data_IF_371201541405
#
_entry.id   IF_371201541405
#
_cell.length_a   1.000
_cell.length_b   1.000
_cell.length_c   1.000
_cell.angle_alpha   90.00
_cell.angle_beta   90.00
_cell.angle_gamma   90.00
#
_symmetry.space_group_name_H-M   'P 1'
#
loop_
_entity.id
_entity.type
_entity.pdbx_description
1 polymer ?
#
# COMPACT_ATOMS: atom_id res chain seq x y z
N UNK A 1 -6.48 -21.39 -16.67
CA UNK A 1 -7.75 -21.25 -15.66
C UNK A 1 -7.92 -19.39 -15.52
N UNK A 2 -8.89 -19.24 -15.23
CA UNK A 2 -9.77 -17.83 -15.81
C UNK A 2 -10.06 -18.05 -14.29
N UNK A 3 -9.63 -16.40 -13.56
CA UNK A 3 -10.23 -15.95 -12.19
C UNK A 3 -10.29 -14.56 -12.34
N UNK A 4 -10.94 -13.92 -11.18
CA UNK A 4 -11.29 -12.53 -11.10
C UNK A 4 -9.97 -12.03 -9.49
N UNK A 5 -9.26 -11.35 -9.80
CA UNK A 5 -8.55 -11.11 -8.75
C UNK A 5 -8.97 -9.45 -8.09
N UNK A 6 -10.16 -9.39 -7.65
CA UNK A 6 -10.59 -7.80 -6.92
C UNK A 6 -10.10 -7.35 -6.14
N UNK A 7 -9.10 -5.81 -6.10
CA UNK A 7 -8.90 -5.23 -5.29
C UNK A 7 -7.76 -5.53 -4.49
N UNK A 8 -6.51 -6.34 -5.40
CA UNK A 8 -5.56 -6.96 -4.60
C UNK A 8 -4.22 -6.70 -4.84
N UNK A 9 -3.46 -6.77 -3.78
CA UNK A 9 -2.30 -6.40 -4.10
C UNK A 9 -1.15 -7.63 -4.64
N UNK A 10 0.24 -7.19 -5.13
CA UNK A 10 1.42 -8.34 -6.02
C UNK A 10 2.15 -8.32 -4.43
N UNK A 11 2.60 -9.49 -4.51
CA UNK A 11 3.71 -9.95 -3.48
C UNK A 11 5.04 -10.25 -3.38
N UNK A 12 6.04 -9.90 -3.36
CA UNK A 12 7.47 -10.10 -3.43
C UNK A 12 7.79 -11.48 -2.74
N UNK A 13 7.64 -12.66 -3.31
CA UNK A 13 7.93 -14.26 -2.85
C UNK A 13 9.67 -13.91 -3.41
N UNK A 14 10.68 -14.91 -2.40
CA UNK A 14 11.39 -15.59 -2.01
C UNK A 14 11.62 -16.86 -2.01
N UNK A 15 12.85 -17.76 -2.01
CA UNK A 15 12.69 -18.91 -1.60
C UNK A 15 13.40 -18.66 -0.42
N UNK A 16 12.84 -19.52 1.04
CA UNK A 16 12.21 -20.77 -0.02
C UNK A 16 10.89 -21.14 -0.21
N UNK A 17 9.95 -19.94 -0.36
CA UNK A 17 8.48 -20.20 -0.39
C UNK A 17 8.40 -19.83 -2.21
N UNK A 18 7.62 -20.35 -2.61
CA UNK A 18 6.73 -20.50 -4.00
C UNK A 18 5.49 -19.87 -4.72
N UNK A 19 5.79 -18.51 -5.73
CA UNK A 19 4.28 -18.12 -6.11
C UNK A 19 3.43 -19.20 -6.95
N UNK A 20 2.26 -19.35 -7.07
CA UNK A 20 1.08 -19.63 -7.16
C UNK A 20 0.32 -19.60 -8.00
N UNK A 21 0.36 -18.33 -7.85
CA UNK A 21 -1.00 -17.66 -8.74
C UNK A 21 -0.23 -16.16 -9.29
N UNK A 22 -0.11 -15.91 -10.58
CA UNK A 22 0.22 -14.30 -11.45
C UNK A 22 -0.94 -13.65 -12.04
N UNK A 23 -0.27 -12.69 -11.71
CA UNK A 23 -1.46 -11.26 -12.69
C UNK A 23 -1.69 -11.69 -14.37
N UNK A 24 -0.07 -12.22 -14.45
CA UNK A 24 -0.36 -12.72 -16.49
C UNK A 24 -0.56 -11.49 -17.01
N UNK A 25 -0.51 -11.62 -18.08
CA UNK A 25 0.17 -10.80 -19.15
C UNK A 25 -0.96 -9.48 -19.03
N UNK A 26 -2.06 -9.61 -19.19
CA UNK A 26 -3.30 -8.32 -19.57
C UNK A 26 -4.03 -7.41 -18.22
N UNK A 27 -3.04 -7.59 -17.07
CA UNK A 27 -3.02 -7.37 -15.93
C UNK A 27 -1.98 -6.05 -15.45
N UNK A 28 -1.97 -5.23 -14.95
CA UNK A 28 -1.00 -3.96 -14.35
C UNK A 28 -0.24 -4.11 -12.81
N UNK A 29 0.47 -4.21 -12.54
CA UNK A 29 2.03 -4.61 -13.06
C UNK A 29 1.41 -6.14 -13.52
N UNK A 30 2.53 -6.25 -14.67
CA UNK A 30 1.95 -7.62 -15.39
C UNK A 30 3.02 -8.90 -14.75
N UNK A 31 2.84 -10.00 -14.93
CA UNK A 31 3.14 -11.39 -14.48
C UNK A 31 4.25 -11.39 -13.28
N UNK A 32 3.22 -10.05 -12.06
CA UNK A 32 3.46 -10.61 -10.59
C UNK A 32 3.15 -11.60 -9.61
N UNK A 33 3.14 -12.14 -9.02
CA UNK A 33 3.18 -12.77 -7.64
C UNK A 33 1.78 -12.09 -7.10
N UNK A 34 0.71 -13.04 -7.22
CA UNK A 34 -0.78 -12.56 -6.52
C UNK A 34 -0.71 -13.68 -5.63
N UNK A 35 -0.10 -14.59 -5.47
CA UNK A 35 -0.27 -15.40 -4.72
C UNK A 35 0.87 -16.64 -4.12
N UNK A 36 1.44 -17.09 -3.01
CA UNK A 36 2.56 -17.43 -2.26
C UNK A 36 2.24 -18.66 -1.35
N UNK A 37 2.91 -19.84 -1.51
CA UNK A 37 2.85 -21.04 -1.01
C UNK A 37 4.29 -21.53 -0.33
N UNK A 38 4.13 -21.62 0.81
CA UNK A 38 5.34 -22.16 1.77
C UNK A 38 5.27 -23.35 2.54
N UNK A 39 5.67 -24.35 2.47
CA UNK A 39 5.72 -25.62 3.63
C UNK A 39 7.22 -26.22 3.87
N UNK A 40 7.19 -26.65 5.04
CA UNK A 40 8.52 -26.82 5.61
C UNK A 40 7.90 -27.82 7.14
N UNK A 41 8.15 -29.35 6.44
CA UNK A 41 7.91 -30.12 7.40
C UNK A 41 6.08 -30.59 7.51
N UNK A 42 5.33 -30.27 8.67
CA UNK A 42 4.19 -30.50 8.36
C UNK A 42 3.56 -28.75 8.74
N UNK A 43 3.83 -27.89 8.36
CA UNK A 43 3.54 -26.71 8.43
C UNK A 43 3.80 -26.04 7.53
N UNK A 44 2.68 -25.59 6.91
CA UNK A 44 2.08 -24.99 5.32
C UNK A 44 1.70 -23.17 5.31
N UNK A 45 1.76 -22.59 4.31
CA UNK A 45 0.98 -21.37 4.63
C UNK A 45 0.89 -20.83 3.65
N UNK A 46 -0.28 -20.38 2.97
CA UNK A 46 -0.83 -19.16 1.94
C UNK A 46 -0.65 -18.13 2.09
N UNK A 47 -0.03 -17.08 0.98
CA UNK A 47 -0.56 -15.87 1.39
C UNK A 47 -1.53 -15.96 -0.21
N UNK A 48 -2.17 -15.01 0.07
CA UNK A 48 -3.06 -14.73 -0.98
C UNK A 48 -2.95 -12.85 -0.80
N UNK A 49 -2.80 -12.19 -2.05
CA UNK A 49 -2.89 -10.93 -2.14
C UNK A 49 -4.46 -9.88 -2.29
N UNK A 50 -5.16 -10.56 -1.79
CA UNK A 50 -6.80 -10.24 -2.37
C UNK A 50 -7.53 -10.94 -1.21
N UNK A 51 -8.13 -9.94 -0.32
CA UNK A 51 -8.97 -10.59 0.80
C UNK A 51 -10.10 -10.80 0.26
N UNK A 52 -10.85 -9.75 -0.91
CA UNK A 52 -11.84 -10.16 -1.66
C UNK A 52 -12.49 -11.11 -2.56
N UNK A 53 -10.68 -11.87 -3.11
CA UNK A 53 -11.02 -12.85 -3.73
C UNK A 53 -11.64 -14.15 -3.29
N UNK A 54 -11.76 -14.37 -1.83
CA UNK A 54 -12.83 -14.85 -1.53
C UNK A 54 -13.98 -14.80 -0.85
N UNK A 55 -14.65 -13.10 -1.22
CA UNK A 55 -16.13 -12.96 -0.60
C UNK A 55 -17.23 -13.39 -1.53
N UNK A 56 -18.57 -13.16 -0.61
CA UNK A 56 -19.17 -13.98 -1.58
C UNK A 56 -19.81 -13.29 -2.92
N UNK A 57 -19.45 -12.21 -2.95
CA UNK A 57 -19.71 -11.27 -4.39
C UNK A 57 -18.42 -11.84 -5.62
N UNK A 58 -17.32 -12.15 -5.07
CA UNK A 58 -16.75 -13.24 -6.27
C UNK A 58 -16.39 -14.30 -6.15
N UNK A 59 -16.02 -15.34 -5.27
CA UNK A 59 -15.91 -16.77 -4.83
C UNK A 59 -16.75 -17.18 -6.34
N UNK A 60 -18.18 -17.49 -6.95
CA UNK A 60 -18.72 -17.91 -7.54
C UNK A 60 -18.30 -17.64 -9.35
N UNK A 61 -17.50 -16.61 -9.25
CA UNK A 61 -17.25 -15.76 -10.47
C UNK A 61 -15.96 -16.64 -10.99
N UNK A 62 -16.06 -17.00 -12.64
CA UNK A 62 -15.12 -17.48 -13.41
C UNK A 62 -14.50 -19.30 -12.39
N UNK A 63 -13.34 -19.36 -12.37
CA UNK A 63 -12.80 -20.57 -11.88
C UNK A 63 -12.11 -20.08 -10.31
N UNK A 64 -13.30 -19.24 -9.62
CA UNK A 64 -12.32 -19.00 -8.17
C UNK A 64 -12.74 -19.77 -6.78
N UNK A 65 -13.80 -20.48 -7.21
CA UNK A 65 -14.39 -21.56 -6.45
C UNK A 65 -13.07 -22.60 -6.08
N UNK A 66 -12.97 -23.25 -7.23
CA UNK A 66 -11.50 -23.97 -7.91
C UNK A 66 -10.28 -23.83 -7.38
N UNK A 67 -9.95 -22.64 -6.90
CA UNK A 67 -8.92 -21.88 -6.66
C UNK A 67 -8.77 -22.31 -5.33
N UNK A 68 -10.09 -21.59 -4.29
CA UNK A 68 -10.55 -21.97 -3.21
C UNK A 68 -10.16 -23.24 -2.81
N UNK A 69 -11.24 -24.10 -3.40
CA UNK A 69 -11.00 -25.83 -2.72
C UNK A 69 -9.32 -26.34 -3.42
N UNK A 70 -8.61 -25.94 -3.88
CA UNK A 70 -7.23 -26.33 -4.43
C UNK A 70 -6.10 -25.90 -3.43
N UNK A 71 -6.32 -24.67 -2.49
CA UNK A 71 -5.86 -23.99 -1.61
C UNK A 71 -5.84 -24.51 -0.07
N UNK A 72 -7.81 -24.82 0.18
CA UNK A 72 -8.01 -25.58 1.19
C UNK A 72 -7.38 -27.04 1.24
N UNK A 73 -7.95 -27.76 0.09
CA UNK A 73 -7.13 -28.89 0.13
C UNK A 73 -5.35 -29.57 0.44
N UNK A 74 -4.82 -28.26 -0.52
CA UNK A 74 -3.41 -28.32 0.21
C UNK A 74 -3.40 -27.94 1.46
N UNK A 75 -3.66 -26.76 2.61
CA UNK A 75 -3.26 -26.44 3.86
C UNK A 75 -3.98 -27.79 4.55
N UNK A 76 -5.34 -28.71 4.19
CA UNK A 76 -5.77 -29.74 5.39
C UNK A 76 -5.26 -31.01 5.26
N UNK A 77 -4.20 -31.29 3.98
CA UNK A 77 -3.48 -32.61 3.56
C UNK A 77 -2.74 -32.35 4.54
N UNK A 78 -2.39 -33.66 5.45
CA UNK A 78 -1.08 -34.30 5.97
C UNK A 78 0.09 -34.23 5.19
N UNK A 79 -0.41 -34.79 4.02
CA UNK A 79 1.15 -35.13 3.23
C UNK A 79 1.44 -33.78 2.09
N UNK A 80 2.96 -33.26 2.10
CA UNK A 80 2.98 -32.27 1.73
C UNK A 80 3.36 -32.82 0.04
N UNK A 81 1.82 -32.39 -0.57
CA UNK A 81 2.24 -32.35 -2.63
C UNK A 81 3.40 -31.66 -2.90
N UNK A 82 4.12 -32.23 -3.50
CA UNK A 82 5.17 -31.24 -4.41
C UNK A 82 4.51 -30.29 -5.19
N UNK A 83 4.20 -29.35 -4.89
CA UNK A 83 3.45 -28.10 -5.48
C UNK A 83 4.36 -26.60 -6.37
N UNK A 84 5.49 -27.11 -5.96
CA UNK A 84 7.08 -26.35 -6.11
C UNK A 84 6.93 -27.32 -7.28
N UNK A 85 7.18 -28.25 -7.66
CA UNK A 85 7.00 -28.93 -9.19
C UNK A 85 5.91 -29.16 -10.17
N UNK A 86 4.98 -28.91 -9.44
CA UNK A 86 3.64 -28.51 -10.09
C UNK A 86 3.58 -27.29 -10.88
N UNK A 87 4.14 -26.42 -10.12
CA UNK A 87 4.35 -24.90 -10.98
C UNK A 87 5.72 -24.26 -11.67
N UNK A 88 6.50 -25.48 -11.95
CA UNK A 88 7.18 -24.97 -12.51
C UNK A 88 7.23 -24.51 -13.79
N UNK A 89 6.71 -25.03 -14.53
CA UNK A 89 6.06 -24.64 -15.88
C UNK A 89 5.34 -23.34 -15.82
N UNK A 90 5.14 -22.84 -14.98
CA UNK A 90 4.41 -21.24 -14.74
C UNK A 90 5.59 -20.11 -15.60
N UNK A 91 4.88 -19.49 -16.05
CA UNK A 91 5.86 -18.20 -16.90
C UNK A 91 6.86 -17.38 -16.11
N UNK A 92 8.38 -17.15 -16.75
CA UNK A 92 8.81 -16.30 -15.69
C UNK A 92 8.23 -14.82 -14.90
N UNK A 93 8.08 -15.08 -14.09
CA UNK A 93 7.76 -13.93 -13.03
C UNK A 93 8.74 -12.87 -13.36
N UNK A 94 8.30 -11.18 -13.95
CA UNK A 94 8.92 -10.24 -14.07
C UNK A 94 9.31 -9.56 -13.10
N UNK A 95 10.23 -8.99 -13.02
CA UNK A 95 11.03 -8.30 -11.78
C UNK A 95 10.57 -7.06 -11.55
N UNK A 96 10.05 -6.56 -10.20
CA UNK A 96 9.22 -5.70 -10.30
C UNK A 96 10.00 -4.31 -10.50
N UNK A 97 9.53 -3.40 -11.51
CA UNK A 97 9.86 -2.49 -11.82
C UNK A 97 9.31 -1.29 -10.99
N UNK A 98 9.97 -0.25 -10.63
CA UNK A 98 9.25 1.21 -9.31
C UNK A 98 8.83 1.68 -10.34
N UNK A 99 7.65 1.86 -10.89
CA UNK A 99 7.07 3.24 -11.42
C UNK A 99 7.15 4.25 -10.49
N UNK A 100 7.54 5.36 -10.52
CA UNK A 100 6.93 6.78 -9.75
C UNK A 100 5.45 6.85 -9.75
N UNK A 101 5.06 7.40 -8.88
CA UNK A 101 3.58 7.45 -8.83
C UNK A 101 2.86 8.60 -9.96
N UNK A 102 2.24 7.97 -10.46
CA UNK A 102 1.87 8.11 -11.76
C UNK A 102 0.66 9.50 -11.98
N UNK A 103 -0.06 9.27 -10.03
CA UNK A 103 -0.74 9.72 -9.84
C UNK A 103 -0.31 11.37 -9.20
N UNK A 104 0.71 11.72 -8.44
CA UNK A 104 1.49 12.57 -7.91
C UNK A 104 2.16 12.89 -9.21
N UNK A 105 2.50 12.62 -10.60
CA UNK A 105 3.36 12.90 -11.61
C UNK A 105 1.91 13.67 -12.59
N UNK A 106 0.92 13.38 -12.14
CA UNK A 106 -0.21 13.73 -13.17
C UNK A 106 -0.69 15.58 -12.52
N UNK A 107 -0.87 15.04 -11.54
CA UNK A 107 -0.82 16.30 -10.64
C UNK A 107 0.10 17.85 -10.81
N UNK A 108 1.18 17.13 -11.46
CA UNK A 108 2.20 18.08 -11.46
C UNK A 108 2.02 18.60 -13.12
N UNK A 109 1.74 19.78 -13.15
CA UNK A 109 1.58 20.89 -14.11
C UNK A 109 2.83 20.66 -15.06
N UNK A 110 2.86 20.29 -15.73
CA UNK A 110 4.12 20.02 -16.87
C UNK A 110 3.50 21.32 -17.89
N UNK A 111 4.77 22.31 -18.36
CA UNK A 111 4.68 23.16 -19.51
C UNK A 111 4.88 22.09 -20.55
N UNK A 112 3.81 21.65 -21.29
CA UNK A 112 3.66 20.90 -22.92
C UNK A 112 4.67 22.00 -23.47
N UNK A 113 5.50 21.74 -24.02
CA UNK A 113 6.23 22.31 -25.69
C UNK A 113 5.04 21.93 -26.47
N UNK A 114 3.81 21.75 -26.07
CA UNK A 114 2.65 22.41 -27.17
C UNK A 114 2.46 23.59 -27.87
N UNK A 115 2.76 23.94 -28.86
CA UNK A 115 2.39 25.36 -29.35
C UNK A 115 0.89 25.84 -28.91
N UNK A 116 1.13 26.65 -27.92
CA UNK A 116 -0.09 27.24 -27.88
C UNK A 116 -0.97 27.84 -29.21
N UNK A 117 -2.35 27.42 -28.90
CA UNK A 117 -3.20 27.78 -30.25
C UNK A 117 -3.45 29.12 -30.26
N UNK A 118 -3.50 29.76 -31.13
CA UNK A 118 -3.51 31.49 -31.43
C UNK A 118 -4.66 32.01 -30.79
N UNK A 119 -4.05 32.85 -29.64
CA UNK A 119 -4.82 33.36 -28.79
C UNK A 119 -6.08 34.32 -29.60
N UNK A 120 -7.41 34.79 -28.57
CA UNK A 120 -8.15 35.14 -30.02
C UNK A 120 -7.37 36.99 -29.95
N UNK A 121 -7.75 37.36 -31.29
CA UNK A 121 -7.74 38.55 -31.50
C UNK A 121 -8.11 40.00 -30.36
N UNK A 122 -9.91 39.19 -29.64
CA UNK A 122 -10.15 40.35 -28.97
C UNK A 122 -9.76 39.51 -27.49
N UNK A 123 -8.39 39.90 -26.38
CA UNK A 123 -8.39 39.78 -24.90
C UNK A 123 -9.16 39.58 -23.66
N UNK A 124 -10.40 40.48 -24.63
CA UNK A 124 -11.88 39.93 -23.58
C UNK A 124 -11.96 38.95 -23.54
N UNK A 125 -12.12 37.90 -24.08
CA UNK A 125 -12.49 36.73 -24.40
C UNK A 125 -11.62 35.66 -23.41
N UNK A 126 -10.30 36.00 -22.53
CA UNK A 126 -9.79 35.38 -22.32
C UNK A 126 -10.52 35.03 -20.93
N UNK A 127 -11.04 36.73 -20.12
CA UNK A 127 -11.42 36.75 -18.75
C UNK A 127 -12.94 35.91 -18.92
N UNK A 128 -12.43 34.85 -18.13
CA UNK A 128 -13.47 33.83 -17.39
C UNK A 128 -14.24 34.78 -16.39
N UNK A 129 -14.99 35.50 -16.03
CA UNK A 129 -16.07 36.22 -14.97
C UNK A 129 -16.46 35.38 -14.08
N UNK A 130 -16.66 33.86 -14.53
CA UNK A 130 -17.43 33.15 -13.84
C UNK A 130 -16.66 32.31 -12.87
N UNK A 131 -14.85 32.33 -13.02
CA UNK A 131 -14.24 31.58 -12.42
C UNK A 131 -14.03 32.27 -11.14
N UNK A 132 -14.12 33.72 -10.71
CA UNK A 132 -14.31 34.18 -10.17
C UNK A 132 -14.81 35.37 -9.64
N UNK A 133 -15.92 35.29 -9.13
CA UNK A 133 -16.77 36.68 -8.89
C UNK A 133 -16.68 36.81 -7.14
N UNK A 134 -16.87 37.90 -6.75
CA UNK A 134 -17.07 38.65 -5.90
C UNK A 134 -18.79 38.71 -5.64
N UNK A 135 -19.50 37.26 -5.01
CA UNK A 135 -20.43 37.40 -5.14
C UNK A 135 -21.47 36.91 -3.98
N UNK A 136 -22.75 37.67 -3.55
CA UNK A 136 -23.21 36.96 -2.27
C UNK A 136 -24.49 36.04 -2.59
N UNK A 137 -24.96 35.77 -3.80
CA UNK A 137 -25.49 34.68 -3.46
C UNK A 137 -25.57 33.52 -3.16
N UNK A 138 -24.72 32.92 -2.29
CA UNK A 138 -25.03 32.22 -1.66
C UNK A 138 -25.08 32.42 0.27
N UNK A 139 -24.60 33.45 0.31
CA UNK A 139 -25.23 33.59 1.21
C UNK A 139 -26.87 33.37 2.26
N UNK A 140 -27.80 33.28 1.54
CA UNK A 140 -29.04 32.94 2.02
C UNK A 140 -28.59 31.82 2.12
N UNK A 141 -28.18 30.52 1.16
CA UNK A 141 -28.15 29.17 1.32
C UNK A 141 -27.77 28.98 2.64
N UNK A 142 -26.44 29.85 2.94
CA UNK A 142 -25.43 29.74 4.12
C UNK A 142 -26.43 30.00 5.76
N UNK A 143 -27.29 30.82 5.44
CA UNK A 143 -27.88 31.24 6.93
C UNK A 143 -28.96 29.92 7.15
N UNK A 144 -29.98 29.52 6.07
CA UNK A 144 -30.63 28.44 6.12
C UNK A 144 -29.71 27.24 6.60
N UNK A 145 -28.75 26.59 6.29
CA UNK A 145 -27.75 25.74 6.65
C UNK A 145 -27.97 25.58 8.02
N UNK A 146 -27.57 26.38 8.79
CA UNK A 146 -27.33 27.13 10.31
C UNK A 146 -29.02 26.24 11.06
N UNK A 147 -30.18 26.11 10.43
CA UNK A 147 -31.37 25.83 10.81
C UNK A 147 -31.15 23.87 10.51
N UNK A 148 -30.83 23.47 9.49
CA UNK A 148 -30.40 22.56 9.45
C UNK A 148 -29.25 20.81 10.25
N UNK A 149 -28.57 22.36 10.02
CA UNK A 149 -27.13 21.75 10.99
C UNK A 149 -27.93 22.12 12.51
N UNK A 150 -28.99 22.60 13.23
CA UNK A 150 -29.24 22.75 14.36
C UNK A 150 -27.97 23.62 15.31
N UNK A 151 -27.20 24.24 14.53
CA UNK A 151 -26.40 25.18 15.39
C UNK A 151 -26.71 26.73 15.35
N UNK A 152 -26.42 27.62 16.44
CA UNK A 152 -26.57 28.74 16.40
C UNK A 152 -26.25 29.69 15.58
N UNK A 153 -26.84 30.50 14.73
CA UNK A 153 -26.35 31.69 14.46
C UNK A 153 -25.70 32.53 14.71
N UNK A 154 -24.53 33.16 15.45
CA UNK A 154 -23.86 33.81 16.12
C UNK A 154 -22.59 33.89 15.80
N UNK A 155 -21.82 35.06 16.28
CA UNK A 155 -20.57 35.52 16.02
C UNK A 155 -20.03 34.68 16.55
N UNK A 156 -18.57 33.80 15.90
CA UNK A 156 -18.04 33.01 16.14
C UNK A 156 -16.88 33.50 17.30
N UNK A 157 -17.17 32.97 18.58
CA UNK A 157 -16.03 33.79 19.94
C UNK A 157 -15.47 32.35 20.02
N UNK A 158 -14.27 32.80 20.64
CA UNK A 158 -12.97 31.78 20.70
C UNK A 158 -13.33 30.69 22.06
N UNK A 159 -13.98 29.45 21.68
CA UNK A 159 -14.01 28.49 22.28
C UNK A 159 -12.62 28.39 22.97
N UNK A 160 -12.48 28.28 24.42
CA UNK A 160 -10.95 27.60 24.85
C UNK A 160 -11.37 26.08 24.70
N UNK A 161 -10.52 25.45 24.27
CA UNK A 161 -10.49 24.09 24.28
C UNK A 161 -10.63 23.32 25.63
N UNK A 162 -11.91 22.55 25.73
CA UNK A 162 -12.13 21.89 26.81
C UNK A 162 -11.54 20.32 26.48
N UNK A 163 -10.17 20.03 26.81
CA UNK A 163 -9.98 18.30 26.94
C UNK A 163 -10.04 17.75 27.92
N UNK A 164 -11.18 16.90 27.68
CA UNK A 164 -10.85 15.77 28.68
C UNK A 164 -9.37 15.28 29.21
N UNK A 165 -9.14 15.04 30.04
CA UNK A 165 -7.91 14.92 30.50
C UNK A 165 -8.04 13.26 31.09
N UNK A 166 -8.79 12.56 30.79
CA UNK A 166 -9.24 11.50 31.45
C UNK A 166 -7.87 10.46 32.43
N UNK A 167 -6.51 10.69 31.83
CA UNK A 167 -5.42 9.97 32.14
C UNK A 167 -4.74 11.46 33.43
N UNK A 168 -4.61 11.00 34.44
CA UNK A 168 -3.34 11.59 35.32
C UNK A 168 -2.00 12.28 34.70
N UNK A 169 -1.76 13.69 34.86
CA UNK A 169 -0.72 14.04 34.15
C UNK A 169 0.60 13.13 34.17
N UNK A 170 1.36 12.83 32.92
CA UNK A 170 2.39 12.01 32.85
C UNK A 170 3.30 12.49 34.11
N UNK A 171 4.05 12.01 34.87
CA UNK A 171 6.00 12.38 35.25
C UNK A 171 6.60 11.85 34.39
N UNK A 172 7.78 12.41 34.88
CA UNK A 172 9.14 12.00 33.88
C UNK A 172 9.85 11.03 34.46
N UNK A 173 10.39 10.05 33.73
CA UNK A 173 11.34 8.95 33.72
C UNK A 173 12.41 9.36 34.91
N UNK A 174 12.27 9.02 36.44
CA UNK A 174 13.51 9.47 36.92
C UNK A 174 14.48 8.66 36.80
N UNK A 175 14.11 7.74 35.84
CA UNK A 175 15.65 6.62 36.03
C UNK A 175 15.55 6.36 34.48
N UNK A 176 16.78 6.08 34.16
CA UNK A 176 17.75 6.00 32.68
C UNK A 176 17.35 4.78 32.44
N UNK A 177 16.61 4.77 30.77
CA UNK A 177 16.72 3.10 30.40
C UNK A 177 17.28 2.15 30.70
N UNK A 178 17.50 1.12 31.22
CA UNK A 178 18.57 -0.19 31.08
C UNK A 178 18.65 -0.65 29.75
N UNK A 179 19.24 0.09 28.65
CA UNK A 179 20.19 -0.57 27.64
C UNK A 179 20.95 -1.74 28.18
N UNK A 180 20.73 -2.86 27.32
CA UNK A 180 21.44 -4.06 27.32
C UNK A 180 22.53 -3.81 26.52
N UNK A 181 23.83 -3.68 26.83
CA UNK A 181 24.84 -3.63 26.38
C UNK A 181 25.44 -4.70 25.73
N UNK A 182 25.62 -4.09 24.23
CA UNK A 182 26.29 -4.86 22.87
C UNK A 182 26.95 -5.92 23.01
N UNK A 183 26.88 -7.52 22.55
CA UNK A 183 27.94 -8.45 22.87
C UNK A 183 29.24 -7.96 22.25
N UNK A 184 29.97 -8.30 23.11
CA UNK A 184 31.68 -7.94 22.30
C UNK A 184 31.80 -8.55 20.99
N UNK A 185 32.78 -7.85 20.05
CA UNK A 185 32.78 -8.64 18.66
C UNK A 185 33.21 -9.63 18.66
N UNK A 186 32.98 -10.22 17.50
CA UNK A 186 33.61 -11.87 16.94
C UNK A 186 35.09 -12.00 17.19
N UNK A 187 35.87 -12.82 17.60
CA UNK A 187 37.37 -12.27 17.76
C UNK A 187 37.83 -12.52 16.10
N UNK A 188 36.61 -13.54 15.20
CA UNK A 188 37.69 -13.73 14.19
C UNK A 188 37.34 -12.43 13.05
N UNK A 189 37.35 -11.27 13.46
CA UNK A 189 37.46 -10.12 12.95
C UNK A 189 38.68 -9.16 13.23
N UNK A 190 39.53 -10.03 14.08
CA UNK A 190 40.47 -9.48 14.22
C UNK A 190 42.36 -9.82 14.11
N UNK A 191 42.59 -9.28 12.94
CA UNK A 191 43.85 -9.30 11.82
C UNK A 191 44.55 -9.66 13.07
N UNK A 192 45.30 -10.62 13.83
CA UNK A 192 46.31 -10.96 15.16
C UNK A 192 47.38 -10.52 14.40
N UNK A 193 47.37 -10.80 13.39
CA UNK A 193 48.89 -10.22 12.23
C UNK A 193 49.00 -9.46 12.14
N UNK A 194 48.23 -8.33 12.35
CA UNK A 194 48.65 -6.75 11.84
C UNK A 194 49.27 -6.30 13.13
N UNK A 195 47.96 -7.12 14.29
CA UNK A 195 48.30 -6.36 15.67
C UNK A 195 49.53 -6.79 16.40
N UNK A 196 50.21 -8.04 16.12
CA UNK A 196 51.83 -8.76 16.56
C UNK A 196 52.61 -8.78 15.43
N UNK A 197 52.71 -8.09 14.54
CA UNK A 197 53.43 -7.90 13.63
C UNK A 197 54.67 -6.65 14.04
N UNK A 198 54.37 -5.71 14.66
CA UNK A 198 55.49 -5.10 15.33
C UNK A 198 55.86 -5.30 16.34
N UNK A 199 56.94 -6.16 15.94
CA UNK A 199 58.70 -5.68 16.55
C UNK A 199 59.51 -6.63 15.79
N UNK A 200 59.75 -5.89 14.96
CA UNK A 200 61.31 -5.92 14.70
C UNK A 200 61.43 -4.29 13.79
#
# INVERSE_FOLDING_TARGET
MQFVFPYGASLTVKKPAFTVLSSGPISYPTNQPLAACWSKGNGKLVVLGSMKFLEDEFIDEEDNSKIQDGIFNWLLTEQNQDVENAVKDMPELMEYNHVPDITAMADRLRSCLQESEELPKDFTSLFKDDLFKFDTNLVGESIKMFEELAVKHEPLTLIPPQFECPMPNLKAAVFPPSLKDLPPPSLDMFDLDEQFANEK
#
